data_IF_319613429541
#
_entry.id   IF_319613429541
#
_cell.length_a   1.000
_cell.length_b   1.000
_cell.length_c   1.000
_cell.angle_alpha   90.00
_cell.angle_beta   90.00
_cell.angle_gamma   90.00
#
_symmetry.space_group_name_H-M   'P 1'
#
loop_
_entity.id
_entity.type
_entity.pdbx_description
1 polymer ?
#
# COMPACT_ATOMS: atom_id res chain seq x y z
N UNK A 1 21.31 5.20 18.55
CA UNK A 1 19.97 4.50 18.84
C UNK A 1 19.72 3.23 17.75
N UNK A 2 19.23 2.05 18.53
CA UNK A 2 19.11 0.88 17.99
C UNK A 2 18.40 1.32 16.50
N UNK A 3 18.52 0.46 15.17
CA UNK A 3 18.03 0.12 14.34
C UNK A 3 17.33 -1.14 14.38
N UNK A 4 16.23 -1.67 15.01
CA UNK A 4 15.81 -2.58 14.93
C UNK A 4 15.40 -3.14 13.39
N UNK A 5 16.11 -4.21 12.92
CA UNK A 5 15.56 -4.76 11.26
C UNK A 5 14.26 -5.90 11.79
N UNK A 6 12.85 -5.32 11.15
CA UNK A 6 11.74 -5.55 11.88
C UNK A 6 11.35 -7.26 11.39
N UNK A 7 12.04 -7.90 11.56
CA UNK A 7 11.71 -9.70 11.26
C UNK A 7 10.41 -10.07 11.40
N UNK A 8 9.58 -9.62 11.90
CA UNK A 8 8.11 -9.61 12.60
C UNK A 8 6.97 -8.52 12.81
N UNK A 9 7.48 -7.40 11.93
CA UNK A 9 5.89 -6.10 12.41
C UNK A 9 5.27 -6.63 10.60
N UNK A 10 3.95 -6.85 11.34
CA UNK A 10 2.78 -7.28 10.56
C UNK A 10 2.77 -6.22 8.81
N UNK A 11 3.19 -5.05 9.64
CA UNK A 11 3.12 -3.53 8.71
C UNK A 11 4.30 -3.60 7.73
N UNK A 12 5.43 -4.24 7.96
CA UNK A 12 6.47 -4.15 7.18
C UNK A 12 7.01 -5.24 6.70
N UNK A 13 6.97 -4.85 5.33
CA UNK A 13 7.20 -5.82 4.36
C UNK A 13 7.99 -5.58 3.41
N UNK A 14 9.25 -5.15 3.02
CA UNK A 14 10.38 -4.50 2.46
C UNK A 14 10.69 -5.25 0.97
N UNK A 15 9.80 -6.36 0.22
CA UNK A 15 9.48 -6.92 -0.87
C UNK A 15 8.61 -6.48 -1.46
N UNK A 16 7.60 -6.36 -0.74
CA UNK A 16 6.17 -6.02 -1.77
C UNK A 16 6.44 -4.47 -2.66
N UNK A 17 5.94 -4.39 -3.63
CA UNK A 17 5.99 -3.23 -4.70
C UNK A 17 4.88 -3.38 -5.32
N UNK A 18 3.67 -2.14 -4.64
CA UNK A 18 2.57 -2.25 -5.11
C UNK A 18 2.37 -0.97 -6.44
N UNK A 19 1.00 -1.76 -7.30
CA UNK A 19 0.81 -0.35 -8.36
C UNK A 19 -0.68 -0.41 -9.05
N UNK A 20 -1.33 0.66 -8.61
CA UNK A 20 -2.31 0.70 -9.19
C UNK A 20 -3.13 0.07 -10.86
N UNK A 21 -3.35 -0.90 -11.15
CA UNK A 21 -3.81 -1.14 -12.67
C UNK A 21 -4.17 0.26 -13.38
N UNK A 22 -3.84 0.15 -14.98
CA UNK A 22 -3.86 1.28 -15.79
C UNK A 22 -4.77 0.87 -16.71
N UNK A 23 -5.10 1.70 -17.53
CA UNK A 23 -6.23 1.33 -18.45
C UNK A 23 -7.29 0.62 -18.25
N UNK A 24 -8.48 0.35 -19.25
CA UNK A 24 -9.81 0.22 -19.25
C UNK A 24 -10.11 -1.21 -18.99
N UNK A 25 -8.79 -2.77 -19.08
CA UNK A 25 -9.63 -3.30 -18.00
C UNK A 25 -9.71 -3.38 -16.64
N UNK A 26 -11.38 -4.57 -16.39
CA UNK A 26 -11.32 -4.56 -14.86
C UNK A 26 -10.77 -5.32 -14.10
N UNK A 27 -10.43 -5.46 -12.98
CA UNK A 27 -9.86 -6.10 -11.63
C UNK A 27 -11.15 -6.39 -11.50
N UNK A 28 -12.29 -5.60 -10.49
CA UNK A 28 -13.20 -5.90 -10.32
C UNK A 28 -14.56 -6.19 -11.06
N UNK A 29 -15.39 -6.16 -10.13
CA UNK A 29 -16.91 -6.90 -11.21
C UNK A 29 -17.42 -5.39 -11.48
N UNK A 30 -17.15 -3.93 -11.17
CA UNK A 30 -17.84 -2.88 -11.43
C UNK A 30 -16.49 -1.62 -10.82
N UNK A 31 -17.04 -0.32 -11.83
CA UNK A 31 -15.91 0.62 -11.82
C UNK A 31 -16.19 1.40 -10.67
N UNK A 32 -17.00 1.61 -9.78
CA UNK A 32 -17.16 1.75 -8.83
C UNK A 32 -16.32 1.24 -7.34
N UNK A 33 -16.39 -0.23 -7.57
CA UNK A 33 -15.57 -1.03 -6.88
C UNK A 33 -14.02 -0.67 -7.29
N UNK A 34 -13.62 -1.23 -8.53
CA UNK A 34 -12.40 -0.89 -9.38
C UNK A 34 -11.56 0.73 -8.87
N UNK A 35 -12.28 1.75 -8.67
CA UNK A 35 -12.35 3.15 -8.70
C UNK A 35 -11.26 3.05 -7.03
N UNK A 36 -12.11 2.63 -5.89
CA UNK A 36 -12.05 2.43 -4.45
C UNK A 36 -10.13 1.10 -4.56
N UNK A 37 -10.39 0.17 -5.35
CA UNK A 37 -9.51 -0.85 -5.31
C UNK A 37 -8.07 -0.01 -6.30
N UNK A 38 -7.92 0.80 -7.03
CA UNK A 38 -6.75 1.57 -7.57
C UNK A 38 -6.72 2.54 -6.85
N UNK A 39 -7.84 3.73 -6.07
CA UNK A 39 -6.58 4.36 -4.89
C UNK A 39 -6.25 4.10 -3.90
N UNK A 40 -6.81 3.06 -3.41
CA UNK A 40 -6.51 2.19 -2.39
C UNK A 40 -4.29 1.88 -2.86
N UNK A 41 -4.63 1.27 -4.49
CA UNK A 41 -2.89 1.19 -4.55
C UNK A 41 -2.09 2.31 -4.88
N UNK A 42 -2.74 3.13 -5.50
CA UNK A 42 -2.32 4.32 -5.54
C UNK A 42 -1.45 5.19 -4.64
N UNK A 43 -2.36 5.02 -3.45
CA UNK A 43 -1.33 5.34 -1.86
C UNK A 43 -0.35 4.86 -1.95
N UNK A 44 0.21 3.73 -2.18
CA UNK A 44 1.17 2.89 -1.76
C UNK A 44 1.93 3.03 -3.47
N UNK A 45 1.91 3.53 -4.73
CA UNK A 45 2.46 3.60 -6.02
C UNK A 45 4.34 4.05 -5.22
N UNK A 46 4.89 3.14 -5.82
CA UNK A 46 6.83 4.16 -5.19
C UNK A 46 6.81 5.13 -5.64
N UNK A 47 6.34 5.84 -6.57
CA UNK A 47 6.54 7.20 -6.87
C UNK A 47 5.67 8.25 -5.81
N UNK A 48 5.04 8.02 -5.03
CA UNK A 48 4.19 8.47 -4.15
C UNK A 48 4.01 8.36 -2.69
N UNK A 49 4.46 7.62 -2.11
CA UNK A 49 4.67 7.23 -0.86
C UNK A 49 5.78 7.90 -0.13
N UNK A 50 6.18 7.95 1.20
CA UNK A 50 7.46 8.37 2.13
C UNK A 50 8.13 7.07 1.93
N UNK A 51 6.99 5.96 2.71
CA UNK A 51 7.52 4.94 3.08
C UNK A 51 6.45 3.31 2.54
N UNK A 52 6.43 3.03 1.95
CA UNK A 52 5.08 1.96 0.83
C UNK A 52 5.54 0.63 1.47
N UNK A 53 6.61 0.19 1.96
CA UNK A 53 6.82 -1.11 2.49
C UNK A 53 6.67 -0.70 4.22
N UNK A 54 6.23 -0.08 4.58
CA UNK A 54 5.32 0.13 5.78
C UNK A 54 3.99 0.80 6.13
N UNK A 55 3.47 0.55 4.81
CA UNK A 55 2.00 0.81 4.66
C UNK A 55 1.89 2.86 4.46
N UNK A 56 2.95 3.57 4.87
CA UNK A 56 2.92 4.72 5.03
C UNK A 56 2.57 5.55 4.03
N UNK A 57 1.91 6.85 3.87
CA UNK A 57 1.57 7.63 2.96
C UNK A 57 2.64 8.70 3.16
N UNK A 58 1.88 9.45 3.74
CA UNK A 58 2.24 10.40 4.51
C UNK A 58 1.90 10.90 6.00
N UNK A 59 2.60 12.10 6.57
CA UNK A 59 1.99 12.74 7.56
C UNK A 59 2.90 11.46 8.99
N UNK A 60 3.99 11.46 8.77
CA UNK A 60 4.97 9.91 9.75
C UNK A 60 4.52 9.17 9.87
N UNK A 61 2.91 8.67 10.39
CA UNK A 61 2.65 7.50 10.57
C UNK A 61 1.02 7.35 9.35
N UNK A 62 0.67 8.18 8.30
CA UNK A 62 -0.34 8.11 8.26
C UNK A 62 -0.32 7.07 6.76
N UNK A 63 -1.57 5.74 7.15
CA UNK A 63 -0.98 3.86 6.72
C UNK A 63 -2.58 4.43 5.80
N UNK A 64 -2.40 4.24 4.64
CA UNK A 64 -3.07 3.15 3.69
C UNK A 64 -3.98 1.99 4.17
N UNK A 65 -3.49 1.28 4.83
CA UNK A 65 -4.00 0.30 5.80
C UNK A 65 -3.35 -0.25 7.02
N UNK A 66 -3.75 -1.22 8.23
CA UNK A 66 -3.33 -1.07 9.30
C UNK A 66 -2.41 -1.99 9.65
N UNK A 67 -2.25 -3.39 8.07
CA UNK A 67 -1.35 -4.10 8.03
C UNK A 67 -1.72 -4.60 7.05
N UNK A 68 -0.16 -5.64 6.51
CA UNK A 68 -0.60 -6.23 5.13
C UNK A 68 -1.86 -7.64 5.06
N UNK A 69 -2.20 -7.38 5.84
CA UNK A 69 -3.33 -8.74 6.05
C UNK A 69 -4.66 -8.02 6.00
N UNK A 70 -4.83 -6.55 6.45
CA UNK A 70 -5.85 -5.76 6.11
C UNK A 70 -5.81 -5.30 4.63
N UNK A 71 -4.74 -5.42 3.96
CA UNK A 71 -4.54 -4.84 2.84
C UNK A 71 -4.68 -5.73 1.40
N UNK A 72 -4.61 -7.13 1.77
CA UNK A 72 -4.93 -8.32 1.06
C UNK A 72 -6.28 -8.57 1.31
#
# INVERSE_FOLDING_TARGET
MNQASPTGDPRFDPARIIRAPRGSELSCKSWLTETAYRMLQNNLDAEVPENPQALVVYGGIGRAARDWACFD
#
